data_IF_625935637292
#
_entry.id   IF_625935637292
#
_cell.length_a   1.000
_cell.length_b   1.000
_cell.length_c   1.000
_cell.angle_alpha   90.00
_cell.angle_beta   90.00
_cell.angle_gamma   90.00
#
_symmetry.space_group_name_H-M   'P 1'
#
loop_
_entity.id
_entity.type
_entity.pdbx_description
1 polymer ?
#
# COMPACT_ATOMS: atom_id res chain seq x y z
N UNK A 1 29.65 23.83 -43.33
CA UNK A 1 30.44 23.60 -43.74
C UNK A 1 30.30 21.89 -43.38
N UNK A 2 30.08 20.97 -43.93
CA UNK A 2 29.90 19.22 -43.40
C UNK A 2 31.50 19.02 -43.05
N UNK A 3 31.37 18.58 -41.70
CA UNK A 3 32.70 17.68 -41.64
C UNK A 3 32.11 16.07 -40.57
N UNK A 4 32.13 14.75 -41.93
CA UNK A 4 32.11 13.58 -41.40
C UNK A 4 33.27 12.83 -40.38
N UNK A 5 33.05 12.52 -39.34
CA UNK A 5 33.74 11.72 -38.58
C UNK A 5 35.14 11.16 -38.97
N UNK A 6 35.75 10.18 -38.17
CA UNK A 6 35.46 8.60 -38.25
C UNK A 6 34.99 8.36 -36.84
N UNK A 7 33.95 7.00 -36.38
CA UNK A 7 34.10 5.94 -35.82
C UNK A 7 35.41 5.43 -35.58
N UNK A 8 35.54 4.55 -34.44
CA UNK A 8 36.26 3.23 -34.03
C UNK A 8 36.95 3.72 -32.37
N UNK A 9 36.67 2.99 -31.16
CA UNK A 9 36.45 1.15 -31.40
C UNK A 9 36.26 1.04 -29.62
N UNK A 10 35.34 0.07 -29.60
CA UNK A 10 35.22 -1.22 -28.95
C UNK A 10 35.94 -0.96 -26.91
N UNK A 11 34.47 -1.85 -26.44
CA UNK A 11 35.24 -2.61 -25.46
C UNK A 11 35.93 -2.07 -24.12
N UNK A 12 35.32 -2.35 -23.07
CA UNK A 12 34.40 -3.28 -22.64
C UNK A 12 34.05 -2.75 -20.85
N UNK A 13 33.31 -3.16 -20.64
CA UNK A 13 32.36 -3.47 -19.30
C UNK A 13 31.00 -4.16 -18.99
N UNK A 14 30.51 -4.88 -19.39
CA UNK A 14 29.38 -6.24 -19.20
C UNK A 14 29.50 -6.17 -17.39
N UNK A 15 28.22 -5.13 -17.02
CA UNK A 15 27.71 -5.99 -16.06
C UNK A 15 25.63 -5.41 -16.27
N UNK A 16 25.36 -6.62 -16.82
CA UNK A 16 24.43 -7.39 -16.74
C UNK A 16 22.87 -6.68 -17.11
N UNK A 17 22.90 -6.70 -18.81
CA UNK A 17 21.36 -6.91 -19.61
C UNK A 17 20.70 -7.87 -18.48
N UNK A 18 19.53 -7.84 -17.38
CA UNK A 18 18.33 -8.36 -16.82
C UNK A 18 17.00 -7.22 -17.11
N UNK A 19 16.25 -7.92 -18.16
CA UNK A 19 15.49 -7.63 -18.42
C UNK A 19 14.26 -6.31 -17.63
N UNK A 20 13.80 -5.34 -18.91
CA UNK A 20 12.78 -4.69 -18.49
C UNK A 20 12.08 -3.75 -17.42
N UNK A 21 12.00 -2.16 -17.44
CA UNK A 21 10.60 -1.65 -16.74
C UNK A 21 11.58 -0.28 -16.54
N UNK A 22 12.01 0.45 -16.98
CA UNK A 22 12.13 2.08 -16.45
C UNK A 22 11.79 2.57 -14.77
N UNK A 23 12.83 2.31 -14.23
CA UNK A 23 12.58 2.84 -12.82
C UNK A 23 12.26 3.97 -12.46
N UNK A 24 10.63 4.39 -12.54
CA UNK A 24 10.26 5.67 -11.92
C UNK A 24 10.47 5.42 -10.41
N UNK A 25 10.22 6.88 -10.00
CA UNK A 25 10.96 6.81 -8.45
C UNK A 25 10.29 6.10 -7.46
N UNK A 26 11.21 5.30 -7.13
CA UNK A 26 10.93 4.52 -5.84
C UNK A 26 10.07 4.30 -5.13
N UNK A 27 9.58 3.17 -6.06
CA UNK A 27 8.16 2.31 -5.04
C UNK A 27 9.27 1.07 -3.95
N UNK A 28 8.75 1.55 -2.66
CA UNK A 28 9.85 1.27 -1.63
C UNK A 28 9.14 -0.07 -1.83
N UNK A 29 10.48 -1.33 -1.43
CA UNK A 29 9.51 -2.95 -1.76
C UNK A 29 9.03 -2.98 -0.70
N UNK A 30 7.45 -3.62 -1.36
CA UNK A 30 6.59 -3.91 -0.59
C UNK A 30 6.68 -5.22 0.13
N UNK A 31 6.18 -5.97 1.10
CA UNK A 31 6.75 -7.01 2.25
C UNK A 31 5.95 -8.44 0.75
N UNK A 32 6.33 -9.15 1.46
CA UNK A 32 5.75 -10.56 1.19
C UNK A 32 4.67 -11.21 1.82
N UNK A 33 3.63 -11.98 1.38
CA UNK A 33 2.32 -12.53 1.77
C UNK A 33 2.71 -12.60 3.28
N UNK A 34 3.56 -13.47 3.61
CA UNK A 34 3.82 -13.83 5.27
C UNK A 34 4.55 -12.70 5.94
N UNK A 35 5.59 -11.55 5.90
CA UNK A 35 5.88 -10.74 6.75
C UNK A 35 5.13 -9.24 6.19
N UNK A 36 4.07 -9.74 5.83
CA UNK A 36 2.72 -8.50 5.94
C UNK A 36 1.45 -9.38 6.61
N UNK A 37 1.54 -10.48 6.47
CA UNK A 37 0.49 -11.06 7.91
C UNK A 37 0.92 -11.13 9.30
N UNK A 38 2.57 -11.30 9.43
CA UNK A 38 3.28 -11.08 10.54
C UNK A 38 2.99 -9.47 10.78
N UNK A 39 3.28 -8.66 10.59
CA UNK A 39 2.94 -7.13 10.71
C UNK A 39 2.15 -6.73 11.14
N UNK A 40 0.82 -7.20 10.43
CA UNK A 40 -0.48 -7.20 10.87
C UNK A 40 -0.95 -7.51 12.00
N UNK A 41 -0.60 -8.76 12.43
CA UNK A 41 -0.81 -9.33 13.49
C UNK A 41 0.04 -8.40 15.09
N UNK A 42 1.33 -7.64 14.41
CA UNK A 42 1.80 -7.11 15.57
C UNK A 42 1.58 -5.71 15.72
N UNK A 43 0.84 -4.86 14.60
CA UNK A 43 0.58 -3.53 15.01
C UNK A 43 -0.19 -3.55 16.13
N UNK A 44 0.09 -2.25 16.38
CA UNK A 44 -0.41 -1.86 18.40
C UNK A 44 -1.00 -0.51 18.04
N UNK A 45 -1.14 0.00 16.76
CA UNK A 45 -2.04 1.28 16.25
C UNK A 45 -2.60 1.40 17.31
N UNK A 46 -2.99 2.83 18.07
CA UNK A 46 -4.56 3.24 18.93
C UNK A 46 -4.60 4.56 18.57
N UNK A 47 -5.50 4.58 18.17
CA UNK A 47 -6.42 5.93 17.71
C UNK A 47 -6.63 6.79 18.84
N UNK A 48 -6.43 8.51 19.05
CA UNK A 48 -7.31 9.20 19.63
C UNK A 48 -7.90 10.16 19.29
N UNK A 49 -9.07 10.50 20.27
CA UNK A 49 -9.58 11.78 19.77
C UNK A 49 -11.12 11.32 20.32
N UNK A 50 -12.28 12.93 19.35
CA UNK A 50 -13.67 11.97 18.94
C UNK A 50 -13.23 10.97 18.12
N UNK A 51 -14.61 10.44 17.41
CA UNK A 51 -14.79 8.72 16.85
C UNK A 51 -14.21 9.72 15.49
N UNK A 52 -14.56 11.24 15.18
CA UNK A 52 -14.67 11.70 13.53
C UNK A 52 -12.82 11.68 13.40
N UNK A 53 -12.02 11.79 14.60
CA UNK A 53 -10.62 12.09 14.54
C UNK A 53 -9.93 10.63 14.80
N UNK A 54 -10.51 9.61 14.94
CA UNK A 54 -10.45 8.41 15.39
C UNK A 54 -10.78 7.98 14.17
N UNK A 55 -11.55 8.21 13.20
CA UNK A 55 -11.89 7.57 11.99
C UNK A 55 -11.06 7.76 10.82
N UNK A 56 -10.67 9.30 10.58
CA UNK A 56 -9.54 9.63 9.85
C UNK A 56 -8.28 8.86 10.37
N UNK A 57 -7.93 9.20 11.69
CA UNK A 57 -6.26 8.74 12.01
C UNK A 57 -6.58 6.93 11.10
N UNK A 58 -7.65 5.94 11.79
CA UNK A 58 -8.06 4.32 11.13
C UNK A 58 -7.33 4.65 9.51
N UNK A 59 -8.31 5.47 9.03
CA UNK A 59 -8.46 5.69 7.50
C UNK A 59 -6.81 5.92 6.95
N UNK A 60 -6.36 6.99 7.55
CA UNK A 60 -4.63 7.38 7.12
C UNK A 60 -3.74 5.80 7.13
N UNK A 61 -4.23 5.53 9.04
CA UNK A 61 -2.80 4.30 8.97
C UNK A 61 -3.14 3.27 7.74
N UNK A 62 -4.82 2.99 8.02
CA UNK A 62 -4.84 1.79 6.75
C UNK A 62 -4.31 1.99 5.50
N UNK A 63 -4.47 2.99 5.13
CA UNK A 63 -3.73 3.52 3.57
C UNK A 63 -2.25 3.47 3.62
N UNK A 64 -1.25 3.68 4.82
CA UNK A 64 0.37 3.75 4.76
C UNK A 64 0.59 2.29 4.95
N UNK A 65 -0.48 1.11 5.65
CA UNK A 65 -0.18 -0.23 6.24
C UNK A 65 -0.19 -0.73 4.35
N UNK A 66 -1.31 -0.44 3.69
CA UNK A 66 -1.35 -1.17 2.66
C UNK A 66 -0.22 -0.43 1.65
N UNK A 67 -0.21 0.23 1.62
CA UNK A 67 1.86 1.13 0.76
C UNK A 67 2.79 -0.11 1.08
N UNK A 68 2.91 -0.60 2.17
CA UNK A 68 3.96 -1.72 2.90
C UNK A 68 3.66 -2.81 2.27
N UNK A 69 2.55 -3.58 2.39
CA UNK A 69 2.35 -4.83 2.54
C UNK A 69 2.16 -5.80 1.59
N UNK A 70 2.04 -6.74 1.03
CA UNK A 70 2.33 -7.28 -0.25
C UNK A 70 0.42 -6.94 -1.12
N UNK A 71 0.56 -6.78 -2.39
CA UNK A 71 -0.52 -6.57 -2.94
C UNK A 71 -1.87 -7.16 -2.99
N UNK A 72 -1.95 -8.51 -2.69
CA UNK A 72 -3.25 -9.23 -2.14
C UNK A 72 -3.67 -8.49 -0.76
N UNK A 73 -2.88 -8.35 0.23
CA UNK A 73 -3.43 -8.01 1.27
C UNK A 73 -3.83 -6.44 1.48
N UNK A 74 -3.20 -5.59 0.61
CA UNK A 74 -2.50 -4.03 0.06
C UNK A 74 -4.38 -3.64 -0.34
N UNK A 75 -5.02 -4.80 -1.57
CA UNK A 75 -6.28 -4.17 -1.81
C UNK A 75 -7.58 -3.73 -0.63
N UNK A 76 -7.69 -5.19 -0.31
CA UNK A 76 -8.71 -5.01 1.05
C UNK A 76 -8.57 -4.09 2.09
N UNK A 77 -7.43 -3.97 2.50
CA UNK A 77 -6.59 -2.80 3.45
C UNK A 77 -7.10 -1.24 3.03
N UNK A 78 -6.86 -1.27 1.70
CA UNK A 78 -7.01 -0.23 0.85
C UNK A 78 -8.35 0.15 1.05
N UNK A 79 -9.43 -0.63 0.58
CA UNK A 79 -11.05 -0.16 1.04
C UNK A 79 -10.74 -0.19 2.20
N UNK A 80 -10.86 -0.55 3.44
CA UNK A 80 -10.90 -0.33 4.51
C UNK A 80 -10.90 0.91 4.98
N UNK A 81 -9.30 1.62 4.34
CA UNK A 81 -8.48 2.86 4.55
C UNK A 81 -10.07 3.99 3.82
N UNK A 82 -10.60 3.66 2.51
CA UNK A 82 -11.22 4.18 2.30
C UNK A 82 -13.01 4.59 3.06
N UNK A 83 -13.28 3.60 3.23
CA UNK A 83 -14.68 3.65 4.33
C UNK A 83 -14.18 3.90 5.44
N UNK A 84 -13.33 4.35 6.17
CA UNK A 84 -12.85 4.81 7.28
C UNK A 84 -12.68 6.56 7.17
N UNK A 85 -11.92 7.03 5.88
CA UNK A 85 -12.65 8.18 5.38
C UNK A 85 -13.89 8.71 4.75
N UNK A 86 -14.38 7.72 4.79
CA UNK A 86 -16.01 8.23 4.64
C UNK A 86 -16.78 8.43 6.07
N UNK A 87 -16.35 7.59 6.80
CA UNK A 87 -16.78 7.83 8.42
C UNK A 87 -16.32 9.09 8.95
N UNK A 88 -15.06 9.35 8.74
CA UNK A 88 -14.26 10.62 9.24
C UNK A 88 -15.03 11.88 8.76
N UNK A 89 -15.24 11.65 7.29
CA UNK A 89 -16.09 12.80 7.05
C UNK A 89 -17.65 12.92 7.35
N UNK A 90 -17.95 11.70 8.09
CA UNK A 90 -19.80 11.97 8.11
C UNK A 90 -19.80 13.11 9.66
N UNK A 91 -21.18 13.45 10.11
CA UNK A 91 -21.54 14.08 11.34
C UNK A 91 -20.65 13.88 12.73
N UNK A 92 -20.77 12.39 12.51
CA UNK A 92 -20.63 11.72 13.78
C UNK A 92 -19.19 11.06 14.34
N UNK A 93 -18.70 10.36 13.15
CA UNK A 93 -17.60 9.47 12.49
C UNK A 93 -17.74 8.30 13.10
N UNK A 94 -19.34 8.27 13.25
CA UNK A 94 -19.43 6.53 14.40
C UNK A 94 -19.75 5.93 12.44
N UNK A 95 -19.44 4.68 12.26
CA UNK A 95 -19.64 3.61 11.26
C UNK A 95 -21.27 3.23 11.02
N UNK A 96 -22.05 3.17 9.68
CA UNK A 96 -23.25 2.31 9.87
C UNK A 96 -23.23 0.79 10.26
N UNK A 97 -23.71 0.14 9.74
CA UNK A 97 -23.99 -0.79 10.20
C UNK A 97 -23.95 -1.47 8.28
N UNK A 98 -23.98 -1.05 7.41
CA UNK A 98 -23.76 -1.09 6.00
C UNK A 98 -21.79 -0.98 5.91
N UNK A 99 -21.28 0.25 6.21
CA UNK A 99 -20.00 0.30 6.25
C UNK A 99 -19.29 -1.30 7.13
N UNK A 100 -19.65 -1.12 8.49
CA UNK A 100 -19.49 -2.26 9.83
C UNK A 100 -19.22 -3.83 8.51
N UNK A 101 -20.48 -4.00 8.10
CA UNK A 101 -20.53 -5.18 6.64
C UNK A 101 -19.31 -4.86 6.02
N UNK A 102 -19.46 -3.71 5.64
CA UNK A 102 -17.99 -3.82 4.22
C UNK A 102 -16.97 -3.88 4.88
N UNK A 103 -16.42 -3.19 5.75
CA UNK A 103 -15.23 -3.89 7.10
C UNK A 103 -15.06 -4.87 6.90
N UNK A 104 -15.81 -5.66 7.67
CA UNK A 104 -15.89 -7.12 8.10
C UNK A 104 -15.82 -8.19 6.73
N UNK A 105 -15.76 -7.97 5.96
CA UNK A 105 -15.53 -8.35 4.43
C UNK A 105 -14.18 -8.08 4.29
N UNK A 106 -13.99 -6.64 4.45
CA UNK A 106 -12.58 -6.58 3.89
C UNK A 106 -11.25 -7.69 4.98
N UNK A 107 -12.08 -7.47 6.22
CA UNK A 107 -11.11 -8.48 6.80
C UNK A 107 -10.92 -9.63 6.86
N UNK A 108 -12.76 -10.33 6.37
CA UNK A 108 -12.03 -11.82 5.77
C UNK A 108 -11.42 -12.08 4.82
N UNK A 109 -11.45 -11.33 3.74
CA UNK A 109 -10.55 -11.17 2.86
C UNK A 109 -8.76 -11.33 3.21
N UNK A 110 -8.67 -10.22 3.93
CA UNK A 110 -7.19 -10.59 4.59
C UNK A 110 -7.01 -11.85 5.06
N UNK A 111 -7.77 -11.97 6.05
CA UNK A 111 -7.64 -13.34 6.63
C UNK A 111 -8.05 -14.49 5.90
N UNK A 112 -8.47 -14.79 4.54
CA UNK A 112 -7.72 -15.59 3.20
C UNK A 112 -6.39 -15.71 2.91
N UNK A 113 -5.91 -14.78 3.23
CA UNK A 113 -4.15 -14.83 3.22
C UNK A 113 -3.32 -15.00 4.09
N UNK A 114 -4.15 -14.22 5.02
CA UNK A 114 -3.03 -14.48 7.09
C UNK A 114 -3.93 -15.15 7.83
N UNK A 115 -3.78 -16.37 7.39
CA UNK A 115 -3.60 -17.41 8.37
C UNK A 115 -3.36 -17.73 9.59
#
# INVERSE_FOLDING_TARGET
MKRLLPAVVLLAGMLLSGCAGSAAPSATPRMSVEESCKFLNTDTFVPKGSDKEKAGQIGQHYQEVADKVAPEVSEPIQKMADIMKQVAASPTGIQTSEQLTQLRQQMDKIGQHCK
#
